data_IF_527574560787
#
_entry.id   IF_527574560787
#
_cell.length_a   1.000
_cell.length_b   1.000
_cell.length_c   1.000
_cell.angle_alpha   90.00
_cell.angle_beta   90.00
_cell.angle_gamma   90.00
#
_symmetry.space_group_name_H-M   'P 1'
#
loop_
_entity.id
_entity.type
_entity.pdbx_description
1 polymer ?
#
# COMPACT_ATOMS: atom_id res chain seq x y z
N UNK A 1 20.47 -10.80 -15.37
CA UNK A 1 20.02 -9.99 -14.30
C UNK A 1 20.45 -9.05 -13.78
N UNK A 2 20.37 -7.69 -14.30
CA UNK A 2 20.82 -6.74 -13.91
C UNK A 2 19.67 -5.34 -14.05
N UNK A 3 18.51 -5.85 -15.25
CA UNK A 3 17.22 -4.96 -15.20
C UNK A 3 16.69 -4.95 -14.01
N UNK A 4 16.54 -5.60 -12.65
CA UNK A 4 15.74 -5.24 -12.21
C UNK A 4 15.58 -4.54 -11.25
N UNK A 5 16.94 -3.83 -10.60
CA UNK A 5 17.15 -2.96 -9.37
C UNK A 5 16.82 -1.73 -10.21
N UNK A 6 16.79 -1.09 -11.03
CA UNK A 6 16.64 -0.13 -11.48
C UNK A 6 15.51 0.31 -11.51
N UNK A 7 14.95 -0.11 -12.21
CA UNK A 7 12.80 -0.37 -12.63
C UNK A 7 12.23 -0.04 -11.29
N UNK A 8 12.63 -1.12 -10.39
CA UNK A 8 12.27 -0.91 -8.59
C UNK A 8 12.76 0.78 -7.85
N UNK A 9 13.47 0.99 -8.09
CA UNK A 9 14.19 2.26 -8.33
C UNK A 9 13.50 3.72 -9.01
N UNK A 10 12.75 3.00 -10.18
CA UNK A 10 12.22 4.21 -10.80
C UNK A 10 10.54 4.37 -10.34
N UNK A 11 10.35 2.69 -10.41
CA UNK A 11 8.64 2.69 -9.90
C UNK A 11 8.66 3.61 -8.31
N UNK A 12 9.37 3.23 -7.36
CA UNK A 12 9.59 3.96 -6.53
C UNK A 12 9.70 5.14 -6.29
N UNK A 13 10.49 5.82 -7.25
CA UNK A 13 10.35 7.15 -7.49
C UNK A 13 8.89 8.17 -7.52
N UNK A 14 8.61 7.45 -9.01
CA UNK A 14 7.39 7.10 -9.67
C UNK A 14 5.86 7.37 -8.68
N UNK A 15 5.90 6.43 -7.60
CA UNK A 15 4.94 6.28 -6.53
C UNK A 15 5.59 7.65 -5.88
N UNK A 16 6.39 8.27 -5.02
CA UNK A 16 7.00 8.66 -4.33
C UNK A 16 6.51 10.23 -4.81
N UNK A 17 6.58 10.36 -5.67
CA UNK A 17 5.97 11.71 -6.62
C UNK A 17 4.80 11.51 -6.69
N UNK A 18 4.05 10.64 -6.81
CA UNK A 18 2.32 10.50 -7.26
C UNK A 18 1.50 11.18 -6.24
N UNK A 19 0.99 12.26 -6.33
CA UNK A 19 0.15 13.08 -5.67
C UNK A 19 -1.65 12.14 -5.29
N UNK A 20 -1.62 10.79 -5.61
CA UNK A 20 -2.58 10.08 -5.55
C UNK A 20 -2.31 9.49 -4.29
N UNK A 21 -3.06 9.46 -3.62
CA UNK A 21 -3.41 8.92 -1.91
C UNK A 21 -3.44 7.29 -2.09
N UNK A 22 -3.94 7.05 -2.78
CA UNK A 22 -3.90 4.96 -3.20
C UNK A 22 -3.06 4.61 -3.92
N UNK A 23 -1.68 5.30 -4.22
CA UNK A 23 -0.14 5.13 -4.70
C UNK A 23 0.51 5.30 -3.89
N UNK A 24 0.23 6.63 -2.67
CA UNK A 24 1.10 6.62 -1.32
C UNK A 24 0.85 5.20 -0.84
N UNK A 25 -0.47 5.12 -0.56
CA UNK A 25 -0.81 3.65 0.60
C UNK A 25 -0.03 2.68 -0.23
N UNK A 26 -0.28 2.41 -1.52
CA UNK A 26 0.20 1.13 -2.44
C UNK A 26 2.09 1.11 -1.89
N UNK A 27 2.80 2.29 -2.17
CA UNK A 27 3.93 2.71 -1.81
C UNK A 27 4.18 2.13 -0.23
N UNK A 28 3.44 2.49 0.24
CA UNK A 28 3.46 2.08 2.26
C UNK A 28 3.47 0.40 2.07
N UNK A 29 2.58 -0.13 1.65
CA UNK A 29 2.31 -1.62 1.64
C UNK A 29 3.54 -2.37 1.08
N UNK A 30 3.93 -1.71 0.15
CA UNK A 30 5.04 -2.72 -0.64
C UNK A 30 5.94 -2.60 -0.56
N UNK A 31 6.52 -1.13 -0.07
CA UNK A 31 8.02 -0.77 0.10
C UNK A 31 8.15 -0.02 1.65
N UNK A 32 7.71 0.26 1.94
CA UNK A 32 7.39 0.97 3.24
C UNK A 32 6.48 0.17 4.33
N UNK A 33 6.72 -0.62 4.33
CA UNK A 33 5.92 -1.95 5.55
C UNK A 33 6.40 -1.29 6.68
N UNK A 34 5.30 -1.54 7.42
CA UNK A 34 5.24 -1.14 8.74
C UNK A 34 6.19 -1.85 9.81
N UNK A 35 6.87 -1.23 10.68
CA UNK A 35 7.76 -2.33 11.86
C UNK A 35 6.76 -2.81 12.82
N UNK A 36 5.61 -1.82 13.17
CA UNK A 36 5.01 -1.95 14.20
C UNK A 36 3.53 -2.32 14.18
N UNK A 37 2.85 -2.66 15.35
CA UNK A 37 1.25 -3.38 15.08
C UNK A 37 0.62 -2.22 14.60
N UNK A 38 0.76 -0.73 15.74
CA UNK A 38 0.09 -0.03 15.47
C UNK A 38 0.12 1.02 14.02
N UNK A 39 1.04 1.14 13.55
CA UNK A 39 1.41 1.68 11.88
C UNK A 39 0.70 0.42 11.37
N UNK A 40 1.04 -0.63 11.21
CA UNK A 40 0.16 -1.78 10.22
C UNK A 40 -1.95 -1.25 10.80
N UNK A 41 -2.23 -0.95 11.82
CA UNK A 41 -3.44 -0.92 11.95
C UNK A 41 -3.55 0.25 11.54
N UNK A 42 -3.16 1.35 11.55
CA UNK A 42 -3.64 2.81 10.35
C UNK A 42 -3.10 2.49 9.38
N UNK A 43 -2.18 2.07 8.63
CA UNK A 43 -1.94 1.83 7.36
C UNK A 43 -3.50 0.81 6.85
N UNK A 44 -3.90 -0.08 7.76
CA UNK A 44 -4.93 -0.92 7.24
C UNK A 44 -6.67 0.06 7.81
N UNK A 45 -6.53 1.11 8.66
CA UNK A 45 -7.72 2.10 8.18
C UNK A 45 -7.41 3.11 7.47
N UNK A 46 -6.39 3.43 6.87
CA UNK A 46 -6.47 4.02 6.17
C UNK A 46 -6.85 3.61 4.67
N UNK A 47 -6.31 2.55 4.59
CA UNK A 47 -6.60 1.86 2.63
C UNK A 47 -8.18 1.37 2.73
N UNK A 48 -8.59 1.00 4.26
CA UNK A 48 -10.12 0.50 4.28
C UNK A 48 -11.05 1.77 3.95
N UNK A 49 -10.74 3.34 4.72
CA UNK A 49 -11.20 4.54 3.98
C UNK A 49 -11.33 4.85 2.29
N UNK A 50 -9.96 4.77 1.68
CA UNK A 50 -9.57 4.48 0.40
C UNK A 50 -10.51 4.13 -0.32
N UNK A 51 -10.47 2.72 0.15
CA UNK A 51 -11.70 1.73 -0.22
C UNK A 51 -13.01 1.93 -0.24
N UNK A 52 -13.10 2.76 1.07
CA UNK A 52 -14.90 3.02 0.85
C UNK A 52 -15.48 4.54 0.65
N UNK A 53 -14.34 5.25 0.20
CA UNK A 53 -14.36 6.71 -0.49
C UNK A 53 -14.99 6.23 -1.38
N UNK A 54 -15.07 7.71 -2.16
CA UNK A 54 -15.01 7.91 -3.97
C UNK A 54 -14.55 7.86 -4.46
N UNK A 55 -13.27 6.78 -4.36
CA UNK A 55 -12.03 6.84 -5.16
C UNK A 55 -11.73 6.08 -6.55
N UNK A 56 -11.66 5.92 -7.67
CA UNK A 56 -11.16 5.25 -8.85
C UNK A 56 -11.22 3.86 -8.97
N UNK A 57 -12.13 3.05 -8.91
CA UNK A 57 -12.20 1.51 -8.99
C UNK A 57 -10.79 0.82 -9.45
N UNK A 58 -9.98 1.06 -10.66
CA UNK A 58 -8.99 0.78 -10.62
C UNK A 58 -8.02 0.59 -9.85
N UNK A 59 -8.04 1.62 -8.81
CA UNK A 59 -7.45 1.82 -7.66
C UNK A 59 -7.24 1.34 -6.84
N UNK A 60 -8.65 1.50 -6.29
CA UNK A 60 -9.08 0.49 -5.36
C UNK A 60 -8.97 -0.80 -5.08
N UNK A 61 -8.92 -1.43 -6.62
CA UNK A 61 -9.16 -3.11 -7.03
C UNK A 61 -7.29 -3.18 -6.43
N UNK A 62 -6.47 -1.87 -6.96
CA UNK A 62 -5.33 -2.43 -6.77
C UNK A 62 -4.70 -2.59 -5.13
N UNK A 63 -5.11 -1.56 -4.25
CA UNK A 63 -5.06 -1.86 -3.01
C UNK A 63 -5.95 -3.36 -2.53
N UNK A 64 -6.92 -3.63 -2.92
CA UNK A 64 -7.84 -5.21 -2.49
C UNK A 64 -7.52 -6.64 -2.49
N UNK A 65 -6.15 -6.36 -3.13
CA UNK A 65 -5.39 -7.94 -3.79
C UNK A 65 -4.20 -7.67 -2.11
N UNK A 66 -3.94 -6.33 -1.58
CA UNK A 66 -2.83 -6.29 -0.43
C UNK A 66 -3.46 -6.26 0.60
N UNK A 67 -5.48 -5.59 0.85
CA UNK A 67 -6.12 -5.82 2.05
C UNK A 67 -6.00 -7.39 2.48
N UNK A 68 -6.00 -8.05 1.96
CA UNK A 68 -6.38 -9.56 2.36
C UNK A 68 -4.32 -10.07 3.14
N UNK A 69 -3.60 -9.96 2.67
CA UNK A 69 -2.46 -9.44 3.29
C UNK A 69 -2.56 -8.62 4.76
N UNK A 70 -2.98 -7.55 4.17
CA UNK A 70 -2.85 -6.79 6.00
C UNK A 70 -3.89 -7.11 6.71
N UNK A 71 -4.96 -7.92 6.64
CA UNK A 71 -6.19 -8.30 7.37
C UNK A 71 -5.49 -9.46 8.22
N UNK A 72 -5.03 -10.37 7.38
CA UNK A 72 -3.94 -11.35 8.11
C UNK A 72 -2.89 -10.81 9.03
N UNK A 73 -1.99 -10.03 8.37
CA UNK A 73 -1.15 -9.12 9.40
C UNK A 73 -1.22 -8.56 10.40
N UNK A 74 -2.87 -7.93 10.69
CA UNK A 74 -3.11 -7.11 11.28
C UNK A 74 -3.85 -8.54 12.90
N UNK A 75 -4.20 -9.09 12.12
CA UNK A 75 -4.89 -10.32 13.01
C UNK A 75 -3.86 -11.67 13.33
N UNK A 76 -2.39 -11.44 12.50
CA UNK A 76 -1.78 -12.30 13.60
C UNK A 76 -1.03 -11.57 14.41
N UNK A 77 -1.52 -10.08 14.43
CA UNK A 77 -0.92 -9.40 16.10
C UNK A 77 -2.01 -9.40 17.17
N UNK A 78 -3.19 -10.02 16.63
CA UNK A 78 -4.13 -9.68 17.80
C UNK A 78 -4.63 -11.00 18.24
#
# INVERSE_FOLDING_TARGET
>A
MKKSIKDYKEKRQSLVESQDEGDQLFFQLRYNQPCTKEEWIELHTKVCAYLHGDNPEEKKRRLRGYTEMLAMTVEAYT
#
